data_IF_721211675715
#
_entry.id   IF_721211675715
#
_cell.length_a   1.000
_cell.length_b   1.000
_cell.length_c   1.000
_cell.angle_alpha   90.00
_cell.angle_beta   90.00
_cell.angle_gamma   90.00
#
_symmetry.space_group_name_H-M   'P 1'
#
loop_
_entity.id
_entity.type
_entity.pdbx_description
1 polymer ?
#
# COMPACT_ATOMS: atom_id res chain seq x y z
N UNK A 1 43.05 34.82 17.14
CA UNK A 1 44.25 34.33 18.20
C UNK A 1 45.43 34.66 17.16
N UNK A 2 45.46 34.04 15.79
CA UNK A 2 46.67 34.21 15.17
C UNK A 2 46.97 35.68 15.03
N UNK A 3 45.96 36.69 15.06
CA UNK A 3 46.33 38.23 14.63
C UNK A 3 47.11 38.65 15.72
N UNK A 4 46.83 38.12 17.08
CA UNK A 4 46.68 38.76 18.66
C UNK A 4 48.31 38.32 18.77
N UNK A 5 48.88 37.31 18.08
CA UNK A 5 50.10 36.68 18.36
C UNK A 5 51.02 38.14 17.02
N UNK A 6 50.38 38.18 15.94
CA UNK A 6 51.39 38.83 15.12
C UNK A 6 51.34 40.73 16.13
N UNK A 7 50.34 40.88 16.56
CA UNK A 7 50.37 42.39 17.06
C UNK A 7 51.26 42.43 18.20
N UNK A 8 51.03 41.56 19.35
CA UNK A 8 52.31 41.31 20.70
C UNK A 8 53.08 41.40 20.14
N UNK A 9 53.90 40.36 18.70
CA UNK A 9 55.33 40.05 18.20
C UNK A 9 55.80 40.96 17.53
N UNK A 10 55.02 41.57 16.78
CA UNK A 10 55.64 43.31 16.33
C UNK A 10 55.66 44.06 17.60
N UNK A 11 54.99 44.64 18.87
CA UNK A 11 55.22 45.21 19.61
C UNK A 11 56.46 44.78 20.36
N UNK A 12 56.51 43.15 20.63
CA UNK A 12 57.89 42.76 21.61
C UNK A 12 58.99 43.05 20.48
N UNK A 13 59.29 43.16 19.41
CA UNK A 13 60.40 43.06 17.80
C UNK A 13 60.23 44.38 17.80
N UNK A 14 59.36 44.81 17.31
CA UNK A 14 59.44 46.51 16.84
C UNK A 14 59.85 46.15 15.44
N UNK A 15 59.28 45.06 14.64
CA UNK A 15 59.12 44.88 13.42
C UNK A 15 57.83 44.84 12.90
N UNK A 16 57.59 46.26 12.29
CA UNK A 16 56.41 46.65 11.80
C UNK A 16 55.77 45.81 10.58
N UNK A 17 56.87 45.49 10.00
CA UNK A 17 56.59 44.63 8.58
C UNK A 17 56.11 43.12 8.80
N UNK A 18 55.92 42.64 10.15
CA UNK A 18 55.68 40.82 10.73
C UNK A 18 54.55 40.56 10.22
N UNK A 19 54.18 39.25 9.46
CA UNK A 19 53.35 39.07 8.81
C UNK A 19 52.95 37.34 9.70
N UNK A 20 51.65 37.10 10.02
CA UNK A 20 51.41 35.82 10.14
C UNK A 20 51.22 35.15 8.96
N UNK A 21 51.43 34.32 8.10
CA UNK A 21 50.73 33.37 6.99
C UNK A 21 51.09 31.73 7.06
N UNK A 22 50.51 31.09 6.15
CA UNK A 22 50.32 29.70 6.20
C UNK A 22 50.98 29.17 4.87
N UNK A 23 51.68 28.09 4.88
CA UNK A 23 52.39 27.63 3.82
C UNK A 23 51.91 25.57 4.06
N UNK A 24 51.33 24.99 3.19
CA UNK A 24 51.17 24.01 3.20
C UNK A 24 52.40 22.47 3.64
N UNK A 25 53.50 23.24 3.22
CA UNK A 25 54.95 22.20 4.15
C UNK A 25 55.25 22.11 5.56
N UNK A 26 54.90 23.52 5.87
CA UNK A 26 55.32 23.74 7.03
C UNK A 26 54.78 24.50 7.98
N UNK A 27 53.30 24.42 7.87
CA UNK A 27 52.12 25.27 8.67
C UNK A 27 52.72 26.75 8.74
N UNK A 28 51.93 27.43 10.33
CA UNK A 28 51.99 28.41 10.24
C UNK A 28 53.35 29.49 10.38
N UNK A 29 53.57 30.40 10.31
CA UNK A 29 54.92 31.28 9.96
C UNK A 29 54.77 32.75 10.24
N UNK A 30 55.75 33.15 10.47
CA UNK A 30 56.34 34.76 10.58
C UNK A 30 57.16 34.75 9.84
N UNK A 31 57.12 36.06 8.55
CA UNK A 31 57.38 36.51 7.77
C UNK A 31 58.05 37.85 8.22
N UNK A 32 59.26 37.38 7.93
CA UNK A 32 60.42 38.86 8.51
C UNK A 32 60.97 39.45 7.12
N UNK A 33 60.51 40.77 6.69
CA UNK A 33 61.88 41.26 5.70
C UNK A 33 63.16 41.28 6.15
N UNK A 34 63.86 40.88 5.37
CA UNK A 34 65.44 41.35 5.49
C UNK A 34 66.10 41.62 5.86
N UNK A 35 65.09 43.14 5.96
CA UNK A 35 65.98 44.36 6.72
C UNK A 35 65.41 44.88 7.84
N UNK A 36 64.89 43.42 8.65
CA UNK A 36 64.78 43.73 10.25
C UNK A 36 65.35 42.24 10.82
N UNK A 37 66.06 41.50 9.99
CA UNK A 37 66.67 39.85 10.55
C UNK A 37 67.39 40.29 11.79
N UNK A 38 68.25 41.55 11.63
CA UNK A 38 68.80 41.11 13.11
C UNK A 38 68.15 41.98 14.61
N UNK A 39 66.75 42.29 14.11
CA UNK A 39 65.76 41.82 15.45
C UNK A 39 64.60 41.02 15.72
N UNK A 40 65.16 39.77 15.07
CA UNK A 40 64.40 38.65 14.92
C UNK A 40 64.95 37.92 16.02
N UNK A 41 64.43 37.75 17.45
CA UNK A 41 65.08 36.79 18.59
C UNK A 41 65.41 35.33 18.52
N UNK A 42 66.17 34.83 19.07
CA UNK A 42 67.05 33.85 18.77
C UNK A 42 66.27 32.31 19.06
N UNK A 43 65.21 32.64 19.91
CA UNK A 43 64.18 31.20 20.46
C UNK A 43 63.04 30.84 18.95
N UNK A 44 63.53 32.42 18.02
CA UNK A 44 62.31 32.15 16.81
C UNK A 44 63.33 31.02 15.92
N UNK A 45 62.61 29.74 15.57
CA UNK A 45 63.37 28.51 14.43
C UNK A 45 63.36 29.26 13.17
N UNK A 46 64.11 29.37 12.15
CA UNK A 46 63.95 29.82 10.76
C UNK A 46 63.54 28.12 10.23
N UNK A 47 62.84 28.96 9.05
CA UNK A 47 61.92 27.09 8.81
C UNK A 47 62.75 27.39 6.66
N UNK A 48 62.40 29.00 6.61
CA UNK A 48 62.67 29.12 4.61
C UNK A 48 63.38 30.51 5.16
N UNK A 49 63.98 30.40 3.71
CA UNK A 49 65.18 31.85 3.42
C UNK A 49 64.74 31.91 2.10
N UNK A 50 63.77 33.16 1.68
CA UNK A 50 63.21 33.82 0.52
C UNK A 50 64.09 35.08 -0.02
N UNK A 51 64.24 35.26 -1.28
CA UNK A 51 65.04 36.66 -1.69
C UNK A 51 65.09 37.72 -0.80
N UNK A 52 63.63 37.86 -0.34
CA UNK A 52 63.25 39.21 0.06
C UNK A 52 62.85 39.19 1.83
N UNK A 53 62.78 38.09 1.90
CA UNK A 53 62.42 37.64 3.46
C UNK A 53 62.91 36.34 3.76
N UNK A 54 62.96 36.51 5.87
CA UNK A 54 62.96 34.87 5.94
C UNK A 54 61.79 34.57 6.73
N UNK A 55 61.20 33.31 6.60
CA UNK A 55 60.41 32.61 7.43
C UNK A 55 60.12 32.10 8.46
N UNK A 56 59.72 32.08 10.00
CA UNK A 56 60.18 31.73 11.09
C UNK A 56 58.75 31.03 11.77
N UNK A 57 58.81 29.94 12.47
CA UNK A 57 58.22 29.58 13.07
C UNK A 57 58.59 29.52 14.94
N UNK A 58 57.60 29.36 15.65
CA UNK A 58 57.53 29.85 17.19
C UNK A 58 56.97 28.41 18.28
N UNK A 59 57.39 28.23 19.09
CA UNK A 59 56.65 27.09 19.56
C UNK A 59 54.87 27.46 19.97
N UNK A 60 54.92 28.70 20.29
CA UNK A 60 53.39 28.86 20.08
C UNK A 60 52.18 29.17 18.71
N UNK A 61 52.95 29.81 17.74
CA UNK A 61 52.50 28.72 16.47
C UNK A 61 51.98 27.16 16.41
N UNK A 62 53.08 26.58 16.61
CA UNK A 62 53.26 24.79 16.43
C UNK A 62 51.99 24.71 16.74
N UNK A 63 51.50 25.12 18.59
CA UNK A 63 50.49 24.48 19.52
C UNK A 63 48.98 25.44 18.54
N UNK A 64 49.27 26.33 18.50
CA UNK A 64 47.84 26.92 17.80
C UNK A 64 47.69 25.86 16.52
N UNK A 65 48.61 25.72 15.45
CA UNK A 65 48.32 25.00 14.64
C UNK A 65 47.71 23.62 14.64
N UNK A 66 48.35 22.82 15.77
CA UNK A 66 47.94 21.47 16.11
C UNK A 66 46.16 21.93 16.55
N UNK A 67 45.68 22.73 17.27
CA UNK A 67 45.01 23.20 17.58
C UNK A 67 43.69 23.55 17.26
N UNK A 68 43.78 24.18 15.70
CA UNK A 68 43.52 24.49 14.56
C UNK A 68 43.26 22.96 13.42
N UNK A 69 44.44 22.16 13.14
CA UNK A 69 44.62 21.38 12.10
C UNK A 69 43.59 20.02 13.40
N UNK A 70 43.90 20.11 14.12
CA UNK A 70 42.74 19.70 15.02
C UNK A 70 41.43 19.68 15.28
N UNK A 71 41.13 20.92 14.64
CA UNK A 71 39.59 20.97 14.51
C UNK A 71 38.57 20.87 14.28
N UNK A 72 39.02 20.45 13.08
CA UNK A 72 37.65 19.78 12.31
C UNK A 72 37.69 17.80 12.57
N UNK A 73 38.78 17.56 13.04
CA UNK A 73 38.70 16.14 13.54
C UNK A 73 37.28 15.92 14.67
N UNK A 74 38.09 17.07 16.09
CA UNK A 74 36.85 17.09 17.08
C UNK A 74 35.41 17.58 16.83
N UNK A 75 35.57 18.68 15.97
CA UNK A 75 33.92 18.73 15.40
C UNK A 75 33.37 17.70 15.28
N UNK A 76 33.83 16.90 14.30
CA UNK A 76 32.99 15.59 13.74
C UNK A 76 32.96 14.53 14.70
N UNK A 77 33.78 13.83 15.90
CA UNK A 77 33.74 13.57 16.51
C UNK A 77 32.53 14.05 17.70
N UNK A 78 32.76 15.30 18.07
CA UNK A 78 31.52 15.88 18.91
C UNK A 78 30.32 15.97 18.59
N UNK A 79 30.24 16.17 17.38
CA UNK A 79 28.96 15.91 16.61
C UNK A 79 28.36 14.96 16.46
N UNK A 80 29.20 14.00 16.24
CA UNK A 80 28.48 12.10 16.31
C UNK A 80 28.24 11.48 17.58
N UNK A 81 29.07 12.04 18.76
CA UNK A 81 28.27 12.07 20.03
C UNK A 81 27.52 12.19 20.36
N UNK A 82 27.09 13.46 20.08
CA UNK A 82 25.59 14.36 20.43
C UNK A 82 24.67 14.02 19.55
N UNK A 83 25.19 13.45 18.30
CA UNK A 83 24.21 13.02 17.39
C UNK A 83 23.57 11.73 18.02
N UNK A 84 24.48 10.41 18.61
CA UNK A 84 23.98 9.04 18.98
C UNK A 84 23.65 9.53 20.65
N UNK A 85 24.38 10.68 21.38
CA UNK A 85 22.77 10.52 22.70
C UNK A 85 21.70 11.29 22.72
N UNK A 86 21.54 11.92 21.17
CA UNK A 86 19.91 12.20 21.14
C UNK A 86 19.39 10.91 20.55
N UNK A 87 19.86 10.17 19.68
CA UNK A 87 19.18 8.96 19.37
C UNK A 87 18.92 8.26 20.69
N UNK A 88 20.16 7.90 21.54
CA UNK A 88 19.57 7.48 22.75
C UNK A 88 18.68 8.06 23.50
N UNK A 89 18.65 9.05 23.73
CA UNK A 89 17.66 10.00 24.65
C UNK A 89 16.43 10.01 23.87
N UNK A 90 16.17 10.00 23.09
CA UNK A 90 14.87 9.59 22.13
C UNK A 90 14.41 8.48 22.32
N UNK A 91 14.75 7.41 22.43
CA UNK A 91 14.34 5.88 22.25
C UNK A 91 13.32 5.76 23.86
N UNK A 92 13.19 6.20 24.27
CA UNK A 92 12.58 6.30 25.62
C UNK A 92 10.80 6.79 25.00
N UNK A 93 11.06 7.49 23.98
CA UNK A 93 9.88 8.17 23.74
C UNK A 93 9.38 7.56 22.48
N UNK A 94 9.87 6.37 22.31
CA UNK A 94 9.36 5.65 20.80
C UNK A 94 7.78 4.88 21.08
N UNK A 95 8.08 4.14 22.51
CA UNK A 95 6.87 3.24 22.30
C UNK A 95 5.53 4.44 22.79
N UNK A 96 5.42 5.53 22.78
CA UNK A 96 4.53 6.81 22.98
C UNK A 96 4.16 6.99 21.34
N UNK A 97 5.37 7.36 21.06
CA UNK A 97 4.91 7.72 19.32
C UNK A 97 4.39 6.46 18.69
N UNK A 98 4.64 5.62 19.34
CA UNK A 98 4.51 4.09 18.14
C UNK A 98 2.43 4.22 18.63
N UNK A 99 2.32 4.37 19.95
CA UNK A 99 1.13 4.06 20.02
C UNK A 99 0.04 5.56 19.69
N UNK A 100 0.87 6.56 19.78
CA UNK A 100 0.15 8.10 19.19
C UNK A 100 -0.44 7.83 17.45
N UNK A 101 0.79 7.10 16.60
CA UNK A 101 0.45 7.11 15.45
C UNK A 101 -0.29 5.49 14.96
N UNK A 102 -0.14 4.70 15.88
CA UNK A 102 -1.55 3.51 15.66
C UNK A 102 -2.96 4.23 16.00
N UNK A 103 -3.01 5.12 16.98
CA UNK A 103 -3.93 6.16 17.65
C UNK A 103 -4.46 6.86 15.98
N UNK A 104 -3.77 8.10 15.63
CA UNK A 104 -4.13 8.25 14.72
C UNK A 104 -4.56 7.92 13.59
N UNK A 105 -3.27 6.59 13.01
CA UNK A 105 -3.78 5.99 11.75
C UNK A 105 -5.54 5.07 12.09
N UNK A 106 -6.32 4.98 13.08
CA UNK A 106 -7.27 4.55 13.53
C UNK A 106 -8.08 5.63 13.18
N UNK A 107 -7.88 6.63 14.06
CA UNK A 107 -8.71 7.71 13.78
C UNK A 107 -9.39 8.23 12.14
N UNK A 108 -7.91 8.11 11.29
CA UNK A 108 -7.51 8.47 10.15
C UNK A 108 -8.86 7.71 9.38
N UNK A 109 -8.69 6.35 9.48
CA UNK A 109 -9.62 5.10 8.83
C UNK A 109 -11.09 5.05 9.31
N UNK A 110 -11.53 5.18 10.80
CA UNK A 110 -12.78 5.96 11.29
C UNK A 110 -13.25 6.98 10.17
N UNK A 111 -12.43 7.96 10.00
CA UNK A 111 -12.94 9.29 9.59
C UNK A 111 -13.17 9.54 8.07
N UNK A 112 -12.26 8.44 7.09
CA UNK A 112 -12.68 8.43 5.65
C UNK A 112 -13.89 7.46 5.93
N UNK A 113 -14.24 6.35 6.84
CA UNK A 113 -15.48 5.68 6.72
C UNK A 113 -16.25 6.50 6.97
N UNK A 114 -16.76 6.83 7.77
CA UNK A 114 -17.71 8.13 8.05
C UNK A 114 -17.84 8.75 7.10
N UNK A 115 -17.04 9.82 6.82
CA UNK A 115 -17.26 10.73 5.23
C UNK A 115 -17.90 10.14 4.43
N UNK A 116 -16.94 8.90 3.79
CA UNK A 116 -17.20 8.01 2.92
C UNK A 116 -18.81 7.48 3.14
N UNK A 117 -19.43 6.86 4.16
CA UNK A 117 -20.77 6.33 4.32
C UNK A 117 -21.80 7.43 4.16
N UNK A 118 -21.26 8.43 4.45
CA UNK A 118 -22.32 9.63 4.62
C UNK A 118 -22.59 10.47 3.36
N UNK A 119 -21.44 10.75 2.64
CA UNK A 119 -21.63 11.38 1.28
C UNK A 119 -22.38 10.20 0.29
N UNK A 120 -22.31 8.91 0.23
CA UNK A 120 -22.80 8.04 -0.34
C UNK A 120 -23.64 7.41 -0.10
N UNK A 121 -24.57 7.32 1.63
CA UNK A 121 -25.28 6.91 1.95
C UNK A 121 -25.43 5.58 2.39
N UNK A 122 -24.16 4.92 2.61
CA UNK A 122 -24.07 3.86 3.20
C UNK A 122 -24.79 3.27 5.04
N UNK A 123 -25.59 2.11 4.72
CA UNK A 123 -26.14 1.70 6.05
C UNK A 123 -25.14 1.06 6.75
N UNK A 124 -25.43 1.11 8.14
CA UNK A 124 -24.55 0.00 9.06
C UNK A 124 -25.40 -1.75 8.73
N UNK A 125 -24.26 -2.49 8.72
CA UNK A 125 -24.47 -3.64 8.36
C UNK A 125 -24.83 -4.27 9.88
N UNK A 126 -25.28 -5.23 9.68
CA UNK A 126 -25.32 -6.43 10.78
C UNK A 126 -23.87 -7.50 10.81
N UNK A 127 -23.23 -7.51 11.54
CA UNK A 127 -22.29 -8.80 11.28
C UNK A 127 -22.38 -9.78 12.70
N UNK A 128 -22.61 -10.88 12.43
CA UNK A 128 -23.24 -11.71 13.22
C UNK A 128 -21.92 -13.17 12.80
N UNK A 129 -21.76 -14.36 13.85
CA UNK A 129 -21.47 -15.50 13.41
C UNK A 129 -22.41 -16.72 12.17
N UNK A 130 -23.47 -16.54 12.06
CA UNK A 130 -24.37 -16.80 11.39
C UNK A 130 -23.15 -17.14 9.95
N UNK A 131 -23.73 -18.20 9.19
CA UNK A 131 -23.60 -18.36 7.59
C UNK A 131 -24.47 -17.79 6.43
N UNK A 132 -25.09 -16.71 7.22
CA UNK A 132 -26.10 -15.87 6.35
C UNK A 132 -25.58 -14.58 5.58
N UNK A 133 -25.82 -14.33 4.22
CA UNK A 133 -25.84 -13.45 3.79
C UNK A 133 -26.64 -12.59 3.14
N UNK A 134 -27.33 -12.11 3.65
CA UNK A 134 -28.67 -10.96 3.06
C UNK A 134 -28.75 -9.95 2.95
N UNK A 135 -28.39 -9.49 1.52
CA UNK A 135 -28.17 -8.31 1.41
C UNK A 135 -29.26 -7.73 0.33
N UNK A 136 -29.90 -6.39 0.80
CA UNK A 136 -31.00 -5.86 0.25
C UNK A 136 -31.02 -4.58 -0.60
N UNK A 137 -31.07 -4.46 -1.72
CA UNK A 137 -31.17 -3.16 -2.61
C UNK A 137 -29.61 -2.49 -2.62
N UNK A 138 -28.85 -3.57 -2.78
CA UNK A 138 -27.37 -3.25 -3.06
C UNK A 138 -26.64 -2.63 -4.13
N UNK A 139 -25.55 -2.04 -3.82
CA UNK A 139 -25.22 -0.93 -5.20
C UNK A 139 -23.69 -1.14 -5.44
N UNK A 140 -23.29 -1.21 -6.24
CA UNK A 140 -21.62 -1.15 -5.88
C UNK A 140 -20.94 0.09 -6.20
N UNK A 141 -20.27 -0.48 -5.06
CA UNK A 141 -19.77 1.48 -4.57
C UNK A 141 -18.48 2.16 -5.69
N UNK A 142 -17.88 1.82 -6.73
CA UNK A 142 -16.97 2.13 -7.76
C UNK A 142 -18.03 2.31 -8.36
N UNK A 143 -18.82 1.49 -9.34
CA UNK A 143 -19.88 1.72 -10.20
C UNK A 143 -20.96 3.42 -10.22
N UNK A 144 -21.12 2.90 -8.74
CA UNK A 144 -22.54 4.22 -8.58
C UNK A 144 -21.90 5.77 -8.75
N UNK A 145 -20.78 5.59 -8.20
CA UNK A 145 -20.05 7.01 -8.27
C UNK A 145 -19.76 7.63 -10.02
N UNK A 146 -19.45 6.57 -10.81
CA UNK A 146 -18.77 7.30 -11.82
C UNK A 146 -20.24 7.23 -12.92
N UNK A 147 -21.20 7.21 -12.28
CA UNK A 147 -22.62 6.66 -13.60
C UNK A 147 -22.88 8.72 -13.80
N UNK A 148 -23.12 8.62 -14.83
CA UNK A 148 -23.27 10.23 -15.87
C UNK A 148 -24.31 11.04 -14.99
N UNK A 149 -24.54 12.03 -14.83
CA UNK A 149 -25.24 13.12 -14.11
C UNK A 149 -26.81 12.59 -14.18
N UNK A 150 -27.85 12.29 -13.46
CA UNK A 150 -28.93 11.67 -13.99
C UNK A 150 -29.41 10.60 -13.84
N UNK A 151 -28.11 9.49 -13.81
CA UNK A 151 -27.74 7.69 -14.15
C UNK A 151 -28.09 7.37 -12.82
N UNK A 152 -28.90 6.63 -12.72
CA UNK A 152 -28.77 5.85 -11.22
C UNK A 152 -28.56 4.28 -11.46
N UNK A 153 -27.98 3.59 -10.33
CA UNK A 153 -27.38 2.53 -10.51
C UNK A 153 -28.32 1.79 -10.09
N UNK A 154 -28.93 0.51 -10.54
CA UNK A 154 -29.86 -0.35 -10.30
C UNK A 154 -29.71 -1.30 -9.12
N UNK A 155 -29.52 -0.92 -8.33
CA UNK A 155 -29.92 -2.12 -7.16
C UNK A 155 -30.55 -3.52 -6.99
N UNK A 156 -29.64 -4.54 -6.36
CA UNK A 156 -30.30 -5.70 -5.98
C UNK A 156 -30.25 -6.36 -5.25
N UNK A 157 -30.84 -7.46 -4.86
CA UNK A 157 -31.17 -8.50 -3.62
C UNK A 157 -29.98 -9.32 -3.89
N UNK A 158 -29.41 -9.97 -2.50
CA UNK A 158 -28.52 -11.00 -2.57
C UNK A 158 -28.73 -11.72 -1.33
N UNK A 159 -28.95 -13.14 -1.66
CA UNK A 159 -29.43 -14.15 0.00
C UNK A 159 -28.45 -14.69 -0.58
N UNK A 160 -27.64 -15.39 0.62
CA UNK A 160 -26.84 -16.42 0.33
C UNK A 160 -27.39 -17.22 1.86
N UNK A 161 -27.56 -18.29 1.80
CA UNK A 161 -27.91 -19.52 2.88
C UNK A 161 -27.63 -21.01 2.70
N UNK A 162 -26.30 -21.56 3.62
CA UNK A 162 -25.47 -22.74 3.39
C UNK A 162 -26.98 -23.86 3.46
N UNK A 163 -28.16 -23.88 4.12
CA UNK A 163 -28.95 -24.53 4.85
C UNK A 163 -30.30 -24.78 3.01
N UNK A 164 -30.42 -23.26 2.44
CA UNK A 164 -31.11 -23.47 1.27
C UNK A 164 -30.81 -22.96 0.18
N UNK A 165 -30.33 -22.21 0.18
CA UNK A 165 -29.50 -21.38 -1.00
C UNK A 165 -27.75 -20.94 -0.72
N UNK A 166 -27.37 -22.11 -1.17
CA UNK A 166 -25.51 -22.05 -0.76
C UNK A 166 -24.94 -21.35 -1.74
N UNK A 167 -26.01 -21.71 -3.70
CA UNK A 167 -25.46 -21.24 -4.50
C UNK A 167 -26.48 -20.74 -5.37
N UNK A 168 -26.09 -19.47 -5.62
CA UNK A 168 -26.79 -18.47 -6.33
C UNK A 168 -26.08 -18.88 -8.36
N UNK A 169 -26.89 -19.43 -9.10
CA UNK A 169 -25.89 -19.69 -10.23
C UNK A 169 -27.32 -18.94 -11.31
N UNK A 170 -25.94 -17.73 -11.60
CA UNK A 170 -26.90 -16.21 -12.40
C UNK A 170 -26.14 -16.20 -14.20
N UNK A 171 -27.44 -16.39 -14.70
CA UNK A 171 -27.74 -16.34 -16.21
C UNK A 171 -27.75 -14.96 -17.00
N UNK A 172 -27.31 -15.07 -17.92
CA UNK A 172 -28.23 -13.79 -18.90
C UNK A 172 -27.05 -13.25 -19.91
N UNK A 173 -27.43 -12.43 -20.52
CA UNK A 173 -26.66 -11.93 -22.02
C UNK A 173 -25.46 -11.19 -21.27
N UNK A 174 -24.31 -10.84 -21.86
CA UNK A 174 -23.04 -10.27 -21.93
C UNK A 174 -23.53 -8.77 -21.69
N UNK A 175 -22.92 -8.22 -20.76
CA UNK A 175 -23.30 -7.02 -20.67
C UNK A 175 -24.34 -6.06 -19.92
N UNK A 176 -25.17 -7.66 -19.05
CA UNK A 176 -26.56 -7.46 -18.62
C UNK A 176 -26.26 -7.00 -16.87
N UNK A 177 -24.72 -7.37 -16.55
CA UNK A 177 -23.99 -6.81 -14.87
C UNK A 177 -23.72 -8.02 -14.71
N UNK A 178 -23.95 -9.08 -15.11
CA UNK A 178 -23.63 -10.15 -13.74
C UNK A 178 -21.94 -10.15 -13.26
N UNK A 179 -21.34 -9.62 -13.94
CA UNK A 179 -19.74 -9.26 -12.86
C UNK A 179 -19.75 -8.50 -12.63
N UNK A 180 -20.49 -7.73 -12.41
CA UNK A 180 -20.88 -6.34 -11.85
C UNK A 180 -21.61 -5.99 -10.33
N UNK A 181 -22.67 -7.47 -10.44
CA UNK A 181 -23.16 -7.98 -9.15
C UNK A 181 -22.53 -8.92 -8.46
N UNK A 182 -21.51 -9.60 -8.53
CA UNK A 182 -20.24 -10.62 -8.40
C UNK A 182 -19.44 -9.52 -7.57
N UNK A 183 -19.15 -8.74 -8.10
CA UNK A 183 -17.77 -7.47 -7.15
C UNK A 183 -19.06 -6.82 -6.38
N UNK A 184 -20.30 -6.47 -6.51
CA UNK A 184 -20.72 -5.52 -5.31
C UNK A 184 -20.58 -6.24 -4.60
N UNK A 185 -21.29 -7.46 -4.36
CA UNK A 185 -21.34 -8.28 -3.29
C UNK A 185 -19.93 -9.11 -2.49
N UNK A 186 -19.04 -8.87 -3.11
CA UNK A 186 -17.49 -8.72 -2.65
C UNK A 186 -17.23 -7.78 -1.95
N UNK A 187 -17.01 -6.41 -2.25
CA UNK A 187 -16.56 -4.86 -1.61
C UNK A 187 -17.86 -5.26 -0.56
N UNK A 188 -18.96 -5.16 -0.91
CA UNK A 188 -19.88 -4.91 0.34
C UNK A 188 -19.54 -6.07 1.63
N UNK A 189 -19.15 -7.27 1.25
CA UNK A 189 -19.17 -7.69 2.78
C UNK A 189 -17.53 -7.69 3.28
N UNK A 190 -16.65 -7.01 1.89
CA UNK A 190 -15.42 -6.68 2.61
C UNK A 190 -15.26 -5.06 3.07
N UNK A 191 -16.14 -4.36 2.79
CA UNK A 191 -16.72 -3.20 3.42
C UNK A 191 -17.16 -3.23 4.82
N UNK A 192 -17.73 -4.26 4.95
CA UNK A 192 -18.68 -4.81 6.20
C UNK A 192 -17.65 -4.90 7.25
N UNK A 193 -16.63 -6.05 6.50
CA UNK A 193 -15.76 -6.91 8.03
C UNK A 193 -14.67 -6.07 8.25
N UNK A 194 -14.45 -4.79 7.23
CA UNK A 194 -13.03 -3.81 7.37
C UNK A 194 -13.86 -2.66 8.59
N UNK A 195 -15.43 -3.12 9.09
CA UNK A 195 -15.74 -2.05 9.97
C UNK A 195 -16.47 -0.56 9.43
N UNK A 196 -16.82 -0.57 7.93
CA UNK A 196 -16.84 0.27 7.38
C UNK A 196 -18.40 0.40 7.28
N UNK A 197 -19.46 0.74 6.92
CA UNK A 197 -21.17 0.97 6.26
C UNK A 197 -21.21 0.84 4.84
N UNK A 198 -21.88 -0.24 4.35
CA UNK A 198 -22.11 -0.47 3.56
C UNK A 198 -23.48 0.22 1.95
N UNK A 199 -23.00 0.07 0.67
CA UNK A 199 -23.75 0.66 0.28
C UNK A 199 -25.36 -0.32 -0.37
N UNK A 200 -26.26 -0.57 0.33
CA UNK A 200 -27.19 -1.24 0.68
C UNK A 200 -28.52 -0.58 1.49
N UNK A 201 -29.90 -0.87 1.22
CA UNK A 201 -30.93 -1.00 2.04
C UNK A 201 -30.88 -1.22 3.39
N UNK A 202 -30.53 -2.49 3.63
CA UNK A 202 -29.99 -3.31 4.65
C UNK A 202 -28.80 -4.45 4.22
N UNK A 203 -27.97 -4.61 5.03
CA UNK A 203 -27.39 -6.26 5.15
C UNK A 203 -26.73 -6.52 6.43
N UNK A 204 -27.09 -8.13 6.33
CA UNK A 204 -26.77 -8.70 7.45
C UNK A 204 -26.05 -9.36 6.68
N UNK A 205 -24.53 -9.58 7.64
CA UNK A 205 -23.47 -10.40 7.01
C UNK A 205 -22.45 -11.31 7.62
N UNK A 206 -23.28 -12.94 7.70
CA UNK A 206 -22.39 -13.77 8.52
C UNK A 206 -21.00 -13.52 8.34
N UNK A 207 -19.98 -14.15 9.55
CA UNK A 207 -18.69 -13.59 9.29
C UNK A 207 -17.92 -14.53 7.89
N UNK A 208 -17.04 -13.97 7.00
CA UNK A 208 -16.44 -14.81 5.94
C UNK A 208 -14.83 -14.60 6.04
N UNK A 209 -14.47 -15.84 6.27
CA UNK A 209 -12.86 -16.03 6.48
C UNK A 209 -12.50 -16.11 4.87
N UNK A 210 -12.45 -15.77 3.92
CA UNK A 210 -12.06 -15.92 2.72
C UNK A 210 -13.02 -15.23 1.30
N UNK A 211 -12.21 -14.10 0.78
CA UNK A 211 -13.18 -14.27 -0.40
C UNK A 211 -12.38 -14.44 -1.48
N UNK A 212 -12.85 -15.13 -2.16
CA UNK A 212 -12.29 -15.88 -3.61
C UNK A 212 -13.12 -15.38 -5.03
N UNK A 213 -12.28 -14.79 -5.95
CA UNK A 213 -12.65 -14.27 -6.76
C UNK A 213 -12.04 -15.15 -8.08
N UNK A 214 -12.74 -15.43 -9.30
CA UNK A 214 -12.38 -15.69 -10.14
C UNK A 214 -13.26 -14.97 -11.63
N UNK A 215 -12.95 -13.62 -11.50
CA UNK A 215 -13.82 -12.22 -12.09
C UNK A 215 -13.26 -12.28 -13.48
N UNK A 216 -13.53 -11.53 -14.23
CA UNK A 216 -12.69 -11.62 -15.88
C UNK A 216 -11.70 -12.54 -15.81
N UNK A 217 -11.33 -12.18 -17.71
CA UNK A 217 -9.96 -13.13 -17.83
C UNK A 217 -8.78 -12.05 -17.94
N UNK A 218 -7.90 -12.19 -17.27
CA UNK A 218 -6.35 -11.81 -17.23
C UNK A 218 -5.71 -12.38 -17.59
N UNK A 219 -5.52 -11.74 -19.12
CA UNK A 219 -5.01 -12.33 -20.10
C UNK A 219 -3.63 -11.63 -19.92
N UNK A 220 -3.30 -12.75 -19.24
CA UNK A 220 -1.81 -12.62 -19.01
C UNK A 220 -0.67 -13.04 -20.44
N UNK A 221 -1.21 -12.24 -21.93
CA UNK A 221 -0.23 -12.79 -22.66
C UNK A 221 1.01 -12.84 -22.42
N UNK A 222 1.84 -11.98 -21.77
CA UNK A 222 3.18 -11.99 -21.98
C UNK A 222 3.78 -12.68 -21.35
N UNK A 223 3.25 -14.31 -20.54
CA UNK A 223 3.90 -15.23 -20.29
C UNK A 223 3.89 -16.51 -21.03
N UNK A 224 2.52 -16.34 -22.06
CA UNK A 224 2.81 -17.52 -23.22
C UNK A 224 2.13 -18.83 -22.41
N UNK A 225 1.06 -18.28 -21.15
CA UNK A 225 0.34 -19.73 -20.73
C UNK A 225 -1.00 -19.34 -21.36
N UNK A 226 -1.76 -20.39 -21.38
CA UNK A 226 -3.16 -20.87 -22.01
C UNK A 226 -4.24 -20.13 -21.40
N UNK A 227 -4.75 -19.39 -21.46
CA UNK A 227 -6.31 -18.27 -20.36
C UNK A 227 -7.05 -19.65 -19.94
N UNK A 228 -7.18 -21.01 -20.64
CA UNK A 228 -7.51 -21.93 -19.60
C UNK A 228 -7.14 -22.47 -18.54
N UNK A 229 -5.61 -22.82 -19.23
CA UNK A 229 -4.85 -23.09 -18.22
C UNK A 229 -4.73 -22.28 -16.62
N UNK A 230 -4.53 -20.80 -16.82
CA UNK A 230 -4.82 -19.92 -15.59
C UNK A 230 -5.96 -20.42 -14.59
N UNK A 231 -7.08 -20.18 -15.71
CA UNK A 231 -8.36 -20.56 -15.00
C UNK A 231 -8.47 -21.47 -14.25
N UNK A 232 -7.81 -22.54 -14.89
CA UNK A 232 -8.03 -23.98 -14.03
C UNK A 232 -6.84 -23.56 -12.98
N UNK A 233 -6.17 -23.22 -12.84
CA UNK A 233 -4.86 -23.22 -11.33
C UNK A 233 -5.57 -22.23 -10.56
N UNK A 234 -6.43 -21.27 -11.06
CA UNK A 234 -6.80 -20.11 -10.17
C UNK A 234 -7.96 -21.39 -9.38
N UNK A 235 -8.78 -21.57 -10.27
CA UNK A 235 -10.13 -22.50 -9.78
C UNK A 235 -9.36 -23.66 -8.91
N UNK A 236 -8.96 -24.50 -9.10
CA UNK A 236 -8.18 -25.28 -8.15
C UNK A 236 -7.32 -24.63 -6.98
N UNK A 237 -6.67 -23.50 -6.49
CA UNK A 237 -6.36 -22.57 -5.66
C UNK A 237 -7.82 -22.57 -4.95
N UNK A 238 -8.70 -21.87 -5.13
CA UNK A 238 -9.68 -21.84 -4.27
C UNK A 238 -10.22 -23.27 -4.08
N UNK A 239 -10.77 -23.84 -4.63
CA UNK A 239 -11.19 -25.22 -4.19
C UNK A 239 -10.21 -25.70 -3.02
N UNK A 240 -9.19 -25.95 -3.34
CA UNK A 240 -8.07 -26.30 -2.05
C UNK A 240 -8.10 -25.56 -0.97
N UNK A 241 -8.55 -24.70 -0.65
CA UNK A 241 -8.59 -22.72 0.21
C UNK A 241 -9.73 -22.92 0.39
N UNK A 242 -10.78 -23.33 -0.12
CA UNK A 242 -12.17 -22.95 0.41
C UNK A 242 -12.87 -23.44 1.59
N UNK A 243 -13.79 -23.11 2.73
CA UNK A 243 -13.90 -23.43 3.64
C UNK A 243 -15.52 -22.96 3.43
N UNK A 244 -16.47 -23.70 4.51
CA UNK A 244 -17.79 -23.21 5.14
C UNK A 244 -18.02 -22.22 4.51
N UNK A 245 -17.37 -21.49 5.74
CA UNK A 245 -17.38 -19.76 5.96
C UNK A 245 -16.93 -19.05 4.53
N UNK A 246 -16.25 -19.35 3.97
CA UNK A 246 -15.56 -18.83 2.49
C UNK A 246 -16.81 -18.08 1.60
N UNK A 247 -16.95 -16.97 1.02
CA UNK A 247 -17.47 -16.54 0.16
C UNK A 247 -16.89 -16.54 -1.84
N UNK A 248 -17.25 -17.73 -2.47
CA UNK A 248 -16.68 -18.07 -3.78
C UNK A 248 -17.39 -17.26 -4.55
N UNK A 249 -16.97 -16.28 -6.10
CA UNK A 249 -17.75 -15.99 -6.97
C UNK A 249 -16.81 -16.31 -8.10
N UNK A 250 -17.41 -17.02 -8.83
CA UNK A 250 -17.03 -17.41 -10.53
C UNK A 250 -17.82 -16.82 -11.52
N UNK A 251 -17.30 -16.35 -12.52
CA UNK A 251 -17.90 -15.28 -13.42
C UNK A 251 -17.31 -16.18 -15.22
N UNK A 252 -18.44 -16.61 -15.67
CA UNK A 252 -17.77 -17.07 -16.84
C UNK A 252 -16.78 -18.01 -17.33
N UNK A 253 -16.84 -18.99 -16.14
CA UNK A 253 -15.93 -20.42 -15.68
C UNK A 253 -15.81 -21.46 -16.81
N UNK A 254 -14.88 -22.13 -17.48
CA UNK A 254 -14.83 -22.59 -18.39
C UNK A 254 -14.73 -22.20 -19.91
N UNK A 255 -14.65 -21.23 -19.78
CA UNK A 255 -14.73 -20.12 -21.25
C UNK A 255 -13.28 -20.79 -22.38
N UNK A 256 -12.48 -20.87 -21.91
CA UNK A 256 -11.47 -20.94 -22.23
C UNK A 256 -11.17 -22.89 -22.97
N UNK A 257 -12.27 -23.29 -23.10
CA UNK A 257 -12.12 -24.54 -24.06
C UNK A 257 -12.88 -25.28 -24.41
N UNK A 258 -13.66 -26.47 -24.90
CA UNK A 258 -14.68 -26.55 -25.94
C UNK A 258 -16.00 -26.39 -24.80
N UNK A 259 -17.49 -25.88 -25.63
CA UNK A 259 -18.35 -26.03 -24.72
C UNK A 259 -18.77 -26.78 -23.87
N UNK A 260 -18.57 -28.51 -24.27
CA UNK A 260 -18.85 -29.40 -23.49
C UNK A 260 -17.75 -29.65 -22.30
N UNK A 261 -16.96 -29.04 -22.51
CA UNK A 261 -15.73 -29.50 -21.19
C UNK A 261 -15.83 -28.34 -20.14
N UNK A 262 -15.99 -27.52 -20.94
CA UNK A 262 -16.13 -26.26 -19.93
C UNK A 262 -17.27 -26.44 -19.29
N UNK A 263 -18.66 -26.89 -19.70
CA UNK A 263 -19.92 -27.29 -18.94
C UNK A 263 -19.27 -28.02 -17.57
N UNK A 264 -19.06 -29.31 -18.39
CA UNK A 264 -18.63 -30.30 -17.33
C UNK A 264 -17.63 -30.05 -16.21
N UNK A 265 -17.11 -29.26 -16.38
CA UNK A 265 -15.89 -29.06 -15.41
C UNK A 265 -16.80 -27.83 -14.46
N UNK A 266 -17.28 -26.73 -14.99
CA UNK A 266 -18.44 -26.27 -14.21
C UNK A 266 -19.30 -27.03 -13.34
N UNK A 267 -20.24 -27.80 -13.77
CA UNK A 267 -20.83 -28.94 -13.21
C UNK A 267 -20.26 -29.75 -12.04
N UNK A 268 -18.93 -29.83 -12.51
CA UNK A 268 -17.90 -30.75 -11.29
C UNK A 268 -17.96 -29.74 -10.11
N UNK A 269 -17.61 -28.52 -10.58
CA UNK A 269 -16.42 -27.67 -9.57
C UNK A 269 -17.76 -27.13 -8.91
N UNK A 270 -19.39 -26.52 -9.25
CA UNK A 270 -20.36 -26.57 -8.45
C UNK A 270 -20.85 -27.50 -7.29
N UNK A 271 -20.93 -28.82 -7.66
CA UNK A 271 -21.65 -29.99 -7.08
C UNK A 271 -20.16 -30.27 -5.95
N UNK A 272 -18.96 -29.93 -6.30
CA UNK A 272 -17.97 -30.27 -5.61
C UNK A 272 -18.24 -28.98 -3.86
N UNK A 273 -18.43 -28.13 -4.61
CA UNK A 273 -19.09 -26.64 -3.60
C UNK A 273 -19.83 -27.18 -2.59
N UNK A 274 -21.13 -27.76 -3.48
CA UNK A 274 -22.42 -28.45 -3.00
C UNK A 274 -22.06 -29.07 -1.77
N UNK A 275 -21.12 -30.54 -2.51
CA UNK A 275 -21.77 -31.84 -1.50
C UNK A 275 -20.44 -32.29 -0.62
N UNK A 276 -19.77 -31.18 -0.61
CA UNK A 276 -18.59 -31.48 -0.31
C UNK A 276 -18.04 -30.47 1.04
N UNK A 277 -18.34 -31.66 2.56
CA UNK A 277 -19.15 -30.53 3.65
C UNK A 277 -17.67 -29.81 4.34
N UNK A 278 -16.35 -30.29 3.90
CA UNK A 278 -15.37 -28.66 3.99
C UNK A 278 -15.45 -27.88 3.05
N UNK A 279 -16.43 -27.47 1.71
CA UNK A 279 -15.95 -26.76 0.68
C UNK A 279 -17.10 -26.08 0.41
N UNK A 280 -18.45 -26.74 1.75
CA UNK A 280 -19.61 -25.73 1.18
C UNK A 280 -19.90 -23.99 1.42
N UNK A 281 -19.30 -23.65 0.62
CA UNK A 281 -19.10 -22.23 0.42
C UNK A 281 -20.27 -21.40 0.13
N UNK A 282 -20.91 -20.48 0.30
CA UNK A 282 -21.40 -19.41 -0.20
C UNK A 282 -20.98 -18.93 -1.27
N UNK A 283 -22.10 -19.09 -2.28
CA UNK A 283 -21.26 -19.00 -3.98
C UNK A 283 -22.10 -18.65 -4.54
N UNK A 284 -21.74 -17.13 -5.53
CA UNK A 284 -21.92 -16.88 -6.86
C UNK A 284 -21.80 -17.16 -7.85
N UNK A 285 -22.11 -18.03 -8.48
CA UNK A 285 -21.56 -18.49 -10.07
C UNK A 285 -22.59 -17.93 -11.15
N UNK A 286 -21.59 -17.03 -11.73
CA UNK A 286 -21.99 -16.37 -12.98
C UNK A 286 -21.89 -17.50 -14.24
N UNK A 287 -22.51 -17.36 -15.32
CA UNK A 287 -22.57 -18.38 -16.31
C UNK A 287 -23.51 -18.05 -17.98
N UNK A 288 -23.07 -18.12 -18.83
CA UNK A 288 -23.87 -18.22 -20.18
C UNK A 288 -24.06 -19.58 -20.57
N UNK A 289 -23.66 -20.57 -19.71
CA UNK A 289 -24.51 -22.51 -19.67
C UNK A 289 -25.47 -22.22 -19.24
N UNK A 290 -26.73 -22.76 -20.16
CA UNK A 290 -27.89 -22.24 -19.62
C UNK A 290 -28.18 -23.57 -18.93
N UNK A 291 -27.78 -24.89 -19.64
CA UNK A 291 -27.47 -26.44 -19.08
C UNK A 291 -27.30 -26.51 -17.61
N UNK A 292 -26.67 -25.52 -17.15
CA UNK A 292 -26.35 -25.59 -15.69
C UNK A 292 -27.43 -24.96 -14.72
N UNK A 293 -28.67 -24.26 -15.17
CA UNK A 293 -29.61 -24.07 -14.69
C UNK A 293 -30.26 -25.93 -13.93
N UNK A 294 -29.91 -26.70 -14.95
CA UNK A 294 -30.88 -28.12 -14.31
C UNK A 294 -30.21 -28.91 -12.90
N UNK A 295 -28.77 -28.11 -12.77
CA UNK A 295 -28.23 -28.28 -11.46
C UNK A 295 -29.72 -28.25 -9.88
N UNK A 296 -30.34 -26.54 -10.30
CA UNK A 296 -30.96 -26.67 -9.18
C UNK A 296 -32.37 -27.95 -9.16
N UNK A 297 -33.00 -28.88 -9.79
CA UNK A 297 -33.27 -29.71 -10.24
C UNK A 297 -32.73 -30.92 -9.55
N UNK A 298 -31.58 -31.06 -8.99
CA UNK A 298 -30.66 -31.99 -8.56
C UNK A 298 -30.12 -32.03 -7.09
N UNK A 299 -29.89 -30.62 -7.01
CA UNK A 299 -29.04 -30.22 -5.99
C UNK A 299 -30.06 -29.11 -5.17
N UNK A 300 -30.46 -29.69 -3.89
CA UNK A 300 -31.50 -28.50 -3.27
C UNK A 300 -30.95 -27.15 -2.83
N UNK A 301 -29.61 -27.05 -2.58
CA UNK A 301 -29.18 -25.71 -1.93
C UNK A 301 -28.85 -24.77 -3.36
N UNK A 302 -29.12 -24.81 -4.52
CA UNK A 302 -28.41 -24.16 -6.00
C UNK A 302 -30.02 -23.84 -6.35
N UNK A 303 -29.96 -22.11 -6.17
CA UNK A 303 -31.24 -21.53 -6.89
C UNK A 303 -30.68 -20.82 -8.35
N UNK A 304 -31.59 -20.89 -9.16
CA UNK A 304 -31.29 -19.93 -10.45
C UNK A 304 -31.95 -18.78 -10.24
N UNK A 305 -30.88 -17.75 -10.97
CA UNK A 305 -31.32 -16.42 -11.19
C UNK A 305 -30.90 -15.85 -12.67
N UNK A 306 -31.71 -15.01 -13.10
CA UNK A 306 -31.48 -14.44 -14.51
C UNK A 306 -31.45 -12.61 -14.50
N UNK A 307 -30.69 -12.59 -15.07
CA UNK A 307 -30.23 -10.44 -15.09
C UNK A 307 -31.14 -10.44 -16.09
N UNK A 308 -32.43 -9.92 -15.68
CA UNK A 308 -33.36 -9.49 -16.72
C UNK A 308 -32.71 -8.70 -18.34
N UNK A 309 -33.12 -8.64 -19.29
CA UNK A 309 -33.33 -8.06 -20.35
C UNK A 309 -34.54 -7.93 -21.16
N UNK A 310 -34.79 -6.38 -21.44
CA UNK A 310 -36.09 -6.47 -21.89
C UNK A 310 -35.65 -6.01 -23.73
N UNK A 311 -36.47 -6.12 -24.34
CA UNK A 311 -36.47 -6.18 -26.03
C UNK A 311 -37.55 -5.09 -26.21
N UNK A 312 -37.05 -3.72 -27.14
CA UNK A 312 -37.69 -3.08 -26.98
C UNK A 312 -38.06 -2.10 -28.16
N UNK A 313 -38.87 -2.37 -29.54
CA UNK A 313 -38.95 -2.09 -30.99
C UNK A 313 -37.07 -2.45 -31.07
N UNK A 314 -36.77 -4.08 -31.04
CA UNK A 314 -35.78 -4.20 -31.88
C UNK A 314 -34.43 -3.99 -31.32
N UNK A 315 -34.20 -3.13 -30.17
CA UNK A 315 -33.05 -2.92 -29.33
C UNK A 315 -33.59 -3.49 -27.77
N UNK A 316 -32.25 -4.10 -27.32
CA UNK A 316 -32.18 -4.84 -26.02
C UNK A 316 -31.82 -3.95 -24.99
N UNK A 317 -32.94 -3.15 -24.19
CA UNK A 317 -32.76 -3.08 -23.05
C UNK A 317 -32.34 -3.47 -21.60
N UNK A 318 -30.87 -3.70 -20.93
CA UNK A 318 -30.53 -3.94 -19.80
C UNK A 318 -31.12 -3.69 -18.50
N UNK A 319 -31.71 -4.39 -18.23
CA UNK A 319 -32.37 -3.39 -16.80
C UNK A 319 -31.88 -3.84 -15.53
N UNK A 320 -30.44 -4.81 -15.99
CA UNK A 320 -29.60 -5.02 -14.72
C UNK A 320 -30.18 -5.92 -13.47
N UNK A 321 -31.46 -5.74 -13.76
CA UNK A 321 -32.79 -6.59 -12.53
C UNK A 321 -32.10 -7.83 -12.59
N UNK A 322 -31.49 -8.42 -11.30
CA UNK A 322 -31.70 -9.83 -10.22
C UNK A 322 -32.84 -10.55 -10.50
N UNK A 323 -33.45 -11.10 -11.27
CA UNK A 323 -35.25 -12.03 -10.97
C UNK A 323 -34.58 -14.05 -10.55
N UNK A 324 -35.40 -14.13 -9.73
CA UNK A 324 -35.43 -15.70 -10.01
C UNK A 324 -35.42 -16.77 -11.26
#
# INVERSE_FOLDING_TARGET
YLLKIQEREIEKTGISSLKVGYNNVFGYYLEVRNTFKNKVPEEWIRKQTLAQAERYITQELKEYEEKILGADEKILVLEAQLFNELIVGMQEYIPQIQINANLIARMDCLLSFAKTSDENRYVRPVIDDSEILDIKQGRHPVIETQLPLGERYVPNDVLLDTEKQQVMMITGPNMAGKSALLRQTALIVLLAQVGCFVPAESARVGLVDKIFTRVGASDNISLGESTFMVEMTEAANILNNVSPRSLVLFDELGRGTSTYDGISIAWAIVEYLHEHKRAQARTLFATHYHELNEMEKIFPRIKNFNVSVKEVNGKVIFLRKLEP
#
